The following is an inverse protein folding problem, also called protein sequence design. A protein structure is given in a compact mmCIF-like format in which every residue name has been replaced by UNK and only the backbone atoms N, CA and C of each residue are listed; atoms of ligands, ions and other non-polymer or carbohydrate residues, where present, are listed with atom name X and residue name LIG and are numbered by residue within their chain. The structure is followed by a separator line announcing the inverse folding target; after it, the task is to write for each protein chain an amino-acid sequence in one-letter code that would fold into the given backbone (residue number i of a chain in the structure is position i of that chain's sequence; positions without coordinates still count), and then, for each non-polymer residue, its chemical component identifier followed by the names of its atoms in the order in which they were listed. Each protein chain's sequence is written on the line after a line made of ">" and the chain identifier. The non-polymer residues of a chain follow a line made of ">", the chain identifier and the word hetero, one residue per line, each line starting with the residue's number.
data_IF_609522463194
#
_entry.id   IF_609522463194
#
_cell.length_a   1.000
_cell.length_b   1.000
_cell.length_c   1.000
_cell.angle_alpha   90.00
_cell.angle_beta   90.00
_cell.angle_gamma   90.00
#
_symmetry.space_group_name_H-M   'P 1'
#
loop_
_entity.id
_entity.type
_entity.pdbx_description
1 polymer ?
#
# COMPACT_ATOMS: atom_id res chain seq x y z
N UNK A 1 5.45 26.39 -11.28
CA UNK A 1 4.11 24.89 -11.01
C UNK A 1 3.52 24.38 -12.21
N UNK A 2 4.66 22.88 -11.84
CA UNK A 2 4.38 21.82 -12.08
C UNK A 2 2.67 21.13 -12.64
N UNK A 3 2.31 20.44 -12.96
CA UNK A 3 1.05 19.82 -12.76
C UNK A 3 0.97 19.19 -11.23
N UNK A 4 2.00 18.47 -11.21
CA UNK A 4 1.93 17.85 -9.44
C UNK A 4 2.19 19.15 -8.52
N UNK A 5 2.69 20.33 -8.44
CA UNK A 5 2.72 20.99 -7.32
C UNK A 5 1.03 21.77 -7.52
N UNK A 6 0.61 21.86 -8.81
CA UNK A 6 -0.92 22.25 -8.94
C UNK A 6 -2.00 21.18 -8.17
N UNK A 7 -1.74 20.41 -8.22
CA UNK A 7 -2.59 18.96 -7.17
C UNK A 7 -2.11 18.54 -6.48
N UNK A 8 -1.39 19.01 -6.01
CA UNK A 8 -0.77 19.04 -3.93
C UNK A 8 -0.94 20.20 -3.32
N UNK A 9 -1.01 21.40 -3.96
CA UNK A 9 -1.43 22.97 -3.29
C UNK A 9 -3.00 23.14 -3.38
N UNK A 10 -3.95 21.81 -4.29
CA UNK A 10 -5.25 21.75 -4.58
C UNK A 10 -5.66 20.52 -3.41
N UNK A 11 -5.72 19.73 -2.96
CA UNK A 11 -5.18 18.93 -1.74
C UNK A 11 -5.18 19.46 -0.93
N UNK A 12 -5.96 18.15 0.31
CA UNK A 12 -5.95 17.98 1.63
C UNK A 12 -4.58 18.00 2.12
N UNK A 13 -4.19 18.65 2.69
CA UNK A 13 -2.45 18.60 3.60
C UNK A 13 -2.41 17.07 4.18
N UNK A 14 -1.27 16.89 4.41
CA UNK A 14 -1.09 15.56 5.10
C UNK A 14 -0.43 15.60 6.66
N UNK A 15 -0.71 17.48 7.25
CA UNK A 15 -0.23 17.33 8.52
C UNK A 15 1.04 17.34 9.03
N UNK A 16 1.50 17.49 10.28
CA UNK A 16 2.73 17.70 10.37
C UNK A 16 3.26 16.59 10.98
N UNK A 17 2.38 15.38 11.27
CA UNK A 17 3.49 14.10 11.77
C UNK A 17 3.81 13.56 10.53
N UNK A 18 3.02 13.36 8.87
CA UNK A 18 3.10 13.01 8.19
C UNK A 18 4.17 13.64 7.00
N UNK A 19 4.11 15.15 7.22
CA UNK A 19 5.53 15.78 7.12
C UNK A 19 6.41 15.82 7.95
N UNK A 20 6.83 15.45 8.78
CA UNK A 20 8.00 15.43 9.80
C UNK A 20 8.63 14.10 9.12
N UNK A 21 7.95 13.22 9.64
CA UNK A 21 8.33 11.42 8.79
C UNK A 21 8.72 11.73 7.27
N UNK A 22 7.60 12.46 6.19
CA UNK A 22 8.29 12.40 4.95
C UNK A 22 9.81 13.43 5.01
N UNK A 23 10.07 14.12 5.61
CA UNK A 23 11.41 14.45 5.86
C UNK A 23 12.42 13.98 6.32
N UNK A 24 12.22 13.62 7.39
CA UNK A 24 12.91 12.54 8.03
C UNK A 24 13.57 10.97 7.32
N UNK A 25 12.30 10.68 6.70
CA UNK A 25 13.07 9.91 5.35
C UNK A 25 14.06 10.23 4.65
N UNK A 26 13.63 11.23 4.03
CA UNK A 26 14.71 11.98 3.14
C UNK A 26 15.91 12.20 3.49
N UNK A 27 16.05 12.68 4.45
CA UNK A 27 17.33 12.86 5.76
C UNK A 27 18.48 11.76 5.99
N UNK A 28 17.10 10.73 6.54
CA UNK A 28 18.23 9.41 7.23
C UNK A 28 17.89 8.34 6.76
N UNK A 29 17.00 7.73 5.28
CA UNK A 29 17.12 6.67 4.43
C UNK A 29 17.68 6.66 3.51
N UNK A 30 17.97 5.60 2.93
CA UNK A 30 18.52 5.33 1.74
C UNK A 30 17.78 5.49 0.22
N UNK A 31 16.33 5.03 0.82
CA UNK A 31 15.58 5.12 -0.51
C UNK A 31 14.32 5.92 -0.08
N UNK A 32 14.04 6.98 0.06
CA UNK A 32 12.90 7.79 0.42
C UNK A 32 12.13 7.91 -0.43
N UNK A 33 12.33 7.49 -2.02
CA UNK A 33 11.62 7.40 -3.14
C UNK A 33 10.78 6.83 -2.55
N UNK A 34 10.88 5.32 -2.21
CA UNK A 34 9.71 4.53 -2.00
C UNK A 34 8.69 5.31 -1.14
N UNK A 35 8.33 6.29 -0.46
CA UNK A 35 7.09 6.70 0.24
C UNK A 35 6.24 7.22 -1.07
N UNK A 36 5.20 6.12 -0.74
CA UNK A 36 3.97 6.53 -0.93
C UNK A 36 3.56 8.54 -1.20
N UNK A 37 3.71 9.02 -0.07
CA UNK A 37 3.50 10.53 -0.45
C UNK A 37 2.19 11.21 -0.61
N UNK A 38 2.46 12.52 -0.47
CA UNK A 38 1.23 12.90 0.14
C UNK A 38 -0.43 12.79 -1.05
N UNK A 39 -0.22 13.31 -2.21
CA UNK A 39 -1.21 12.82 -3.09
C UNK A 39 -1.94 11.04 -2.81
N UNK A 40 -0.68 10.18 -2.84
CA UNK A 40 -1.28 8.75 -2.48
C UNK A 40 -2.09 8.47 -1.21
N UNK A 41 -0.96 9.41 -0.24
CA UNK A 41 -1.48 9.33 1.13
C UNK A 41 -3.04 9.93 1.27
N UNK A 42 -3.40 10.53 0.90
CA UNK A 42 -5.04 11.37 0.92
C UNK A 42 -5.95 10.46 -0.03
N UNK A 43 -5.64 9.87 -1.00
CA UNK A 43 -6.15 9.16 -1.40
C UNK A 43 -6.96 7.47 -0.82
N UNK A 44 -5.50 6.70 -0.24
CA UNK A 44 -5.59 5.82 0.34
C UNK A 44 -6.65 6.25 2.09
N UNK A 45 -6.54 7.28 2.52
CA UNK A 45 -7.29 7.62 3.69
C UNK A 45 -8.91 7.45 3.04
N UNK A 46 -9.08 8.48 1.88
CA UNK A 46 -10.23 8.40 1.07
C UNK A 46 -10.70 7.05 1.32
N UNK A 47 -9.75 6.18 0.73
CA UNK A 47 -10.84 4.78 0.40
C UNK A 47 -11.07 4.32 1.73
N UNK A 48 -9.82 4.13 2.56
CA UNK A 48 -10.82 3.55 3.79
C UNK A 48 -11.78 4.40 4.45
N UNK A 49 -12.30 6.15 4.22
CA UNK A 49 -13.16 6.48 4.65
C UNK A 49 -14.49 6.05 3.68
N UNK A 50 -14.26 5.74 2.73
CA UNK A 50 -15.60 5.22 1.91
C UNK A 50 -16.04 4.11 2.00
N UNK A 51 -14.93 3.42 2.28
CA UNK A 51 -15.56 1.62 2.14
C UNK A 51 -15.88 1.34 3.56
N UNK A 52 -15.41 2.12 4.37
CA UNK A 52 -15.10 1.71 6.02
C UNK A 52 -14.62 0.43 6.62
N UNK A 53 -13.51 -0.02 6.26
CA UNK A 53 -12.93 -1.37 6.69
C UNK A 53 -12.70 -1.75 7.69
N UNK A 54 -13.62 -2.82 8.33
CA UNK A 54 -13.09 -3.08 10.02
C UNK A 54 -11.96 -4.05 10.10
N UNK A 55 -11.49 -4.36 8.95
CA UNK A 55 -10.15 -5.56 8.46
C UNK A 55 -9.21 -4.69 7.67
N UNK A 56 -7.98 -4.34 7.75
CA UNK A 56 -7.42 -3.91 7.13
C UNK A 56 -5.81 -4.84 6.77
N UNK A 57 -5.55 -5.33 5.72
CA UNK A 57 -3.98 -5.66 5.36
C UNK A 57 -3.42 -4.45 4.23
N UNK A 58 -2.19 -4.41 5.00
CA UNK A 58 -0.73 -3.72 4.65
C UNK A 58 0.04 -4.59 3.94
N UNK A 59 1.05 -5.08 3.18
CA UNK A 59 2.07 -5.65 2.79
C UNK A 59 3.11 -4.76 2.18
N UNK A 60 4.05 -4.15 3.22
CA UNK A 60 4.94 -3.43 2.84
C UNK A 60 4.77 -2.59 3.18
N UNK A 61 5.41 -2.00 4.97
CA UNK A 61 5.32 -1.00 5.76
C UNK A 61 6.07 0.51 5.61
N UNK A 62 7.36 0.15 4.90
CA UNK A 62 8.34 0.93 4.87
C UNK A 62 8.54 1.54 5.91
N UNK A 63 8.33 2.94 5.77
CA UNK A 63 8.29 3.99 7.00
C UNK A 63 7.26 4.22 7.78
N UNK A 64 5.93 3.40 7.07
CA UNK A 64 4.39 4.00 8.25
C UNK A 64 3.68 4.74 7.28
N UNK A 65 4.22 5.45 5.97
CA UNK A 65 3.33 6.92 6.00
C UNK A 65 2.07 5.97 5.05
N UNK A 66 2.10 4.94 4.07
CA UNK A 66 0.31 4.96 3.69
C UNK A 66 -0.25 3.94 5.44
N UNK A 67 0.15 3.64 6.00
CA UNK A 67 -0.11 2.62 7.48
C UNK A 67 -0.26 3.95 8.06
N UNK A 68 -0.41 4.92 8.08
CA UNK A 68 -1.08 6.57 8.96
C UNK A 68 -1.88 7.05 8.02
N UNK A 69 -1.94 7.20 6.98
CA UNK A 69 -2.59 7.76 6.38
C UNK A 69 -4.00 6.81 6.28
N UNK A 70 -4.10 5.64 5.90
CA UNK A 70 -5.15 4.57 6.37
C UNK A 70 -5.80 4.63 7.31
N UNK A 71 -4.67 4.68 8.51
CA UNK A 71 -5.41 4.86 10.02
C UNK A 71 -6.13 5.82 10.04
N UNK A 72 -5.42 6.87 9.47
CA UNK A 72 -6.33 8.40 10.12
C UNK A 72 -8.09 8.50 9.07
N UNK A 73 -8.00 7.35 8.17
CA UNK A 73 -9.51 7.14 7.26
C UNK A 73 -10.06 5.87 7.84
N UNK A 74 -9.77 5.01 9.10
CA UNK A 74 -10.72 3.88 9.59
C UNK A 74 -11.42 4.59 10.82
N UNK A 75 -12.67 4.12 10.89
CA UNK A 75 -13.62 3.98 11.85
C UNK A 75 -12.43 3.24 13.21
N UNK A 76 -13.38 3.70 14.44
CA UNK A 76 -13.51 3.23 16.29
C UNK A 76 -13.30 1.72 15.90
N UNK A 77 -12.49 0.87 16.69
CA UNK A 77 -12.50 -0.73 16.17
C UNK A 77 -11.88 -1.48 15.31
N UNK A 78 -11.79 -0.43 14.04
CA UNK A 78 -11.16 -1.29 12.90
C UNK A 78 -9.80 -1.27 13.17
N UNK A 79 -9.28 -2.43 12.68
CA UNK A 79 -7.78 -2.32 12.70
C UNK A 79 -7.11 -2.70 10.98
N UNK A 80 -5.60 -2.06 10.91
CA UNK A 80 -4.87 -2.70 9.87
C UNK A 80 -3.36 -3.38 10.33
N UNK A 81 -3.28 -4.48 10.12
CA UNK A 81 -1.89 -5.11 10.10
C UNK A 81 -1.14 -4.58 8.95
N UNK A 82 -0.08 -4.05 9.14
CA UNK A 82 1.04 -3.95 8.40
C UNK A 82 2.41 -4.60 8.45
N UNK A 83 2.61 -5.23 7.14
CA UNK A 83 4.14 -6.07 7.31
C UNK A 83 5.32 -5.65 6.94
N UNK A 84 6.22 -5.54 7.54
CA UNK A 84 7.83 -5.00 6.92
C UNK A 84 8.03 -6.49 7.02
N UNK A 85 9.51 -6.36 6.03
CA UNK A 85 10.52 -7.53 5.94
C UNK A 85 11.83 -7.10 6.88
N UNK A 86 12.22 -5.93 6.61
CA UNK A 86 13.25 -5.78 7.31
C UNK A 86 13.17 -4.92 8.35
N UNK A 87 13.59 -5.38 9.58
CA UNK A 87 13.17 -5.23 10.84
C UNK A 87 14.26 -4.62 11.36
N UNK A 88 15.25 -4.15 11.13
CA UNK A 88 16.41 -2.63 10.67
C UNK A 88 15.50 -1.78 10.78
N UNK A 89 14.39 -1.54 10.64
CA UNK A 89 13.43 -0.03 10.14
C UNK A 89 12.38 -0.31 11.30
N UNK A 90 12.68 -1.11 12.28
CA UNK A 90 11.47 -1.21 13.45
C UNK A 90 11.77 0.50 14.25
N UNK A 91 12.96 0.38 14.30
CA UNK A 91 12.64 1.71 15.17
C UNK A 91 12.26 2.93 14.38
N UNK A 92 12.67 3.02 13.31
CA UNK A 92 12.01 4.07 12.82
C UNK A 92 10.28 4.24 12.61
N UNK A 93 10.18 2.90 12.33
CA UNK A 93 8.99 3.14 11.83
C UNK A 93 7.76 3.18 13.43
N UNK A 94 8.55 2.42 14.59
CA UNK A 94 7.53 2.75 15.78
C UNK A 94 8.05 3.82 16.53
N UNK A 95 9.06 4.58 16.13
CA UNK A 95 8.87 6.19 16.41
C UNK A 95 7.53 6.99 15.97
N UNK A 96 7.34 6.56 15.02
CA UNK A 96 6.07 7.71 14.07
C UNK A 96 4.93 7.17 14.49
N UNK A 97 4.88 5.43 14.46
CA UNK A 97 3.50 5.16 14.96
C UNK A 97 2.91 5.66 16.52
N UNK A 98 3.68 6.04 17.14
CA UNK A 98 3.37 5.42 18.72
C UNK A 98 3.16 7.07 18.53
N UNK A 99 3.29 8.19 18.09
CA UNK A 99 3.24 9.95 18.03
C UNK A 99 1.80 9.49 16.87
N UNK A 100 1.34 8.65 16.53
CA UNK A 100 -0.10 9.04 15.92
C UNK A 100 -1.03 8.85 16.82
N UNK A 101 -2.02 9.77 16.86
CA UNK A 101 -3.68 9.56 17.63
C UNK A 101 -4.65 8.54 16.96
N UNK A 102 -3.87 7.31 15.88
CA UNK A 102 -4.47 6.56 15.96
C UNK A 102 -3.79 5.12 15.95
N UNK A 103 -2.74 4.99 16.67
CA UNK A 103 -1.95 3.99 16.80
C UNK A 103 -2.42 2.67 17.44
N UNK A 104 -3.56 2.64 18.09
CA UNK A 104 -4.49 2.16 18.83
C UNK A 104 -4.65 0.78 17.43
N UNK A 105 -5.11 1.47 16.60
CA UNK A 105 -5.84 0.88 15.42
C UNK A 105 -4.42 0.02 14.20
N UNK A 106 -3.63 0.17 14.88
CA UNK A 106 -2.28 -0.47 14.05
C UNK A 106 -1.58 -1.64 14.71
N UNK A 107 -1.44 -2.85 13.97
CA UNK A 107 -0.37 -3.70 14.19
C UNK A 107 0.64 -4.22 13.50
N UNK A 108 1.25 -3.72 13.83
CA UNK A 108 2.83 -3.97 12.64
C UNK A 108 3.46 -5.29 12.92
N UNK A 109 3.33 -6.41 11.98
CA UNK A 109 4.64 -7.64 12.00
C UNK A 109 5.53 -7.55 11.46
N UNK A 110 6.74 -7.87 11.72
CA UNK A 110 8.31 -7.55 11.47
C UNK A 110 8.46 -8.97 11.14
N UNK A 111 8.64 -9.32 9.23
CA UNK A 111 9.38 -10.31 9.26
C UNK A 111 8.77 -11.17 7.66
N UNK A 112 8.58 -12.23 6.83
CA UNK A 112 8.14 -12.63 5.93
C UNK A 112 6.32 -12.51 5.91
N UNK A 113 6.05 -11.75 4.76
CA UNK A 113 4.35 -11.43 4.76
C UNK A 113 3.83 -13.25 4.23
N UNK A 114 4.56 -14.09 3.36
CA UNK A 114 4.01 -15.20 2.85
C UNK A 114 4.02 -16.58 3.77
N UNK A 115 4.72 -16.35 5.46
CA UNK A 115 4.72 -16.83 6.34
C UNK A 115 3.54 -16.34 7.46
N UNK A 116 3.64 -14.46 7.60
CA UNK A 116 2.53 -14.12 8.82
C UNK A 116 0.98 -14.19 8.61
N UNK A 117 1.02 -13.43 6.85
CA UNK A 117 -0.79 -13.57 6.48
C UNK A 117 -1.60 -15.01 6.90
N UNK A 118 -0.46 -16.08 6.65
CA UNK A 118 -2.05 -17.73 7.07
C UNK A 118 -2.06 -17.45 8.21
N UNK A 119 -0.88 -17.15 9.25
CA UNK A 119 -1.65 -17.12 10.79
C UNK A 119 -2.41 -15.81 11.02
N UNK A 120 -2.33 -15.10 10.59
CA UNK A 120 -3.26 -14.24 11.27
C UNK A 120 -4.71 -14.31 11.65
N UNK A 121 -5.37 -15.01 10.57
CA UNK A 121 -6.81 -15.87 11.03
C UNK A 121 -7.72 -14.81 10.21
N UNK A 122 -7.75 -13.86 9.75
CA UNK A 122 -8.71 -12.54 9.54
C UNK A 122 -9.12 -13.27 8.12
N UNK A 123 -10.08 -12.28 7.98
CA UNK A 123 -10.83 -12.05 6.97
C UNK A 123 -11.11 -9.88 6.44
N UNK A 124 -10.04 -9.71 5.73
CA UNK A 124 -10.07 -8.23 4.84
C UNK A 124 -10.83 -8.36 4.43
N UNK A 125 -11.13 -6.70 4.30
CA UNK A 125 -12.34 -5.65 3.93
C UNK A 125 -11.58 -4.84 2.74
N UNK A 126 -10.29 -4.99 2.98
CA UNK A 126 -9.31 -3.87 2.37
C UNK A 126 -7.62 -4.78 2.51
N UNK A 127 -7.19 -4.67 1.24
CA UNK A 127 -5.56 -4.92 1.54
C UNK A 127 -4.69 -3.87 0.47
N UNK A 128 -3.71 -3.37 0.73
CA UNK A 128 -2.37 -2.74 -0.19
C UNK A 128 -1.82 -3.60 -0.43
N UNK A 129 -1.08 -3.58 -1.46
CA UNK A 129 -0.06 -4.17 -1.56
C UNK A 129 1.07 -3.57 -2.61
N UNK A 130 2.18 -3.45 -1.63
CA UNK A 130 3.10 -2.24 -1.69
C UNK A 130 4.32 -3.11 -1.48
N UNK A 131 5.23 -4.38 -1.47
CA UNK A 131 6.51 -5.01 -1.10
C UNK A 131 7.12 -5.30 -2.58
N UNK A 132 7.80 -6.24 -2.89
CA UNK A 132 8.44 -7.07 -4.02
C UNK A 132 7.47 -7.13 -4.90
N UNK A 133 8.03 -6.47 -6.05
CA UNK A 133 7.32 -6.52 -7.18
C UNK A 133 7.61 -8.13 -7.88
N UNK A 134 8.52 -8.76 -7.38
CA UNK A 134 8.71 -10.16 -8.04
C UNK A 134 7.28 -11.42 -7.41
N UNK A 135 7.00 -10.57 -6.24
CA UNK A 135 6.44 -11.45 -5.27
C UNK A 135 4.51 -11.28 -5.93
N UNK A 136 4.67 -10.38 -6.38
CA UNK A 136 2.98 -9.67 -6.78
C UNK A 136 1.65 -10.40 -6.46
N UNK A 137 2.16 -11.68 -7.90
CA UNK A 137 1.25 -12.83 -8.47
C UNK A 137 1.08 -13.85 -7.10
N UNK A 138 2.26 -13.73 -5.94
CA UNK A 138 2.03 -15.25 -4.88
C UNK A 138 1.22 -14.21 -3.86
N UNK A 139 1.40 -12.56 -3.62
CA UNK A 139 0.79 -12.08 -2.72
C UNK A 139 -0.48 -12.24 -2.88
N UNK A 140 -0.94 -11.74 -4.43
CA UNK A 140 -2.00 -11.92 -4.36
C UNK A 140 -3.17 -13.14 -4.25
N UNK A 141 -3.03 -14.05 -4.72
CA UNK A 141 -2.59 -15.65 -4.15
C UNK A 141 -3.14 -15.87 -2.91
N UNK A 142 -2.40 -15.37 -2.12
CA UNK A 142 -2.28 -15.29 -0.69
C UNK A 142 -3.40 -14.75 -0.20
N UNK A 143 -3.56 -13.38 -0.44
CA UNK A 143 -4.67 -12.59 0.07
C UNK A 143 -6.15 -12.49 -0.45
N UNK A 144 -6.38 -13.03 -1.75
CA UNK A 144 -7.50 -13.05 -2.12
C UNK A 144 -8.61 -14.24 -1.47
N UNK A 145 -8.27 -15.52 -1.27
CA UNK A 145 -8.96 -16.12 -0.49
C UNK A 145 -9.28 -15.36 0.71
N UNK A 146 -8.71 -14.43 1.58
CA UNK A 146 -8.99 -14.01 2.99
C UNK A 146 -9.87 -12.55 2.67
N UNK A 147 -9.81 -12.06 1.53
CA UNK A 147 -10.41 -11.05 1.15
C UNK A 147 -12.52 -11.43 1.18
N UNK A 148 -13.16 -10.34 1.37
CA UNK A 148 -14.58 -11.17 1.53
C UNK A 148 -15.12 -10.74 0.24
N UNK A 149 -16.17 -11.27 -0.40
CA UNK A 149 -16.77 -11.02 -1.26
C UNK A 149 -17.17 -9.62 -1.41
N UNK A 150 -16.95 -8.47 -2.27
CA UNK A 150 -17.11 -7.00 -2.23
C UNK A 150 -16.25 -6.44 -1.33
N UNK A 151 -15.12 -6.93 -1.29
CA UNK A 151 -13.78 -6.28 -0.74
C UNK A 151 -12.99 -5.74 -1.54
N UNK A 152 -12.10 -4.52 -1.29
CA UNK A 152 -10.93 -4.40 -2.46
C UNK A 152 -9.41 -4.58 -2.08
N UNK A 153 -8.89 -4.33 -3.48
CA UNK A 153 -7.57 -4.76 -3.47
C UNK A 153 -6.65 -4.10 -3.87
N UNK A 154 -5.92 -3.06 -3.30
CA UNK A 154 -5.25 -1.85 -3.73
C UNK A 154 -3.41 -2.77 -4.14
N UNK A 155 -2.88 -2.25 -5.55
CA UNK A 155 -1.99 -3.06 -5.88
C UNK A 155 -0.66 -1.53 -6.39
N UNK A 156 0.12 -1.62 -5.60
CA UNK A 156 0.69 -0.06 -6.14
C UNK A 156 1.90 -0.22 -6.86
N UNK A 157 2.75 0.53 -7.67
CA UNK A 157 3.75 0.60 -8.71
C UNK A 157 2.98 -0.74 -9.87
N UNK A 158 1.76 -0.37 -10.16
CA UNK A 158 1.84 -1.63 -11.26
C UNK A 158 1.91 -0.62 -12.79
N UNK A 159 2.40 0.33 -13.04
CA UNK A 159 2.95 0.83 -14.29
C UNK A 159 4.28 0.70 -14.25
N UNK A 160 5.02 1.12 -12.85
CA UNK A 160 6.49 0.17 -13.07
C UNK A 160 7.56 1.68 -14.11
N UNK A 161 7.18 2.96 -13.64
CA UNK A 161 8.05 3.57 -14.11
C UNK A 161 7.80 3.93 -16.00
N UNK A 162 6.80 2.74 -16.19
CA UNK A 162 6.53 3.06 -17.57
C UNK A 162 7.29 2.21 -18.19
N UNK A 163 8.02 1.13 -17.34
CA UNK A 163 8.70 -0.08 -18.06
C UNK A 163 7.80 -1.17 -18.47
N UNK A 164 6.79 -1.19 -17.86
CA UNK A 164 5.41 -2.13 -18.67
C UNK A 164 5.14 -2.01 -20.18
N UNK A 165 5.13 -1.17 -20.48
CA UNK A 165 5.27 -1.17 -22.52
C UNK A 165 6.54 -0.80 -23.02
N UNK A 166 7.53 -1.69 -22.30
CA UNK A 166 8.85 -1.60 -22.85
C UNK A 166 9.28 -2.92 -23.92
N UNK A 167 9.62 -3.44 -25.35
CA UNK A 167 9.35 -4.33 -25.90
C UNK A 167 10.29 -5.74 -25.55
N UNK A 168 11.35 -5.52 -24.57
CA UNK A 168 11.96 -6.71 -24.05
C UNK A 168 12.46 -6.10 -22.43
N UNK A 169 12.48 -6.02 -21.67
CA UNK A 169 12.21 -5.90 -20.51
C UNK A 169 12.83 -7.10 -19.72
N UNK A 170 13.87 -6.90 -19.28
CA UNK A 170 15.13 -7.83 -18.27
C UNK A 170 15.04 -8.09 -17.00
N UNK A 171 14.77 -6.87 -16.41
CA UNK A 171 14.55 -6.88 -14.88
C UNK A 171 13.57 -7.76 -14.38
N UNK A 172 13.84 -8.40 -13.29
CA UNK A 172 12.76 -9.22 -12.53
C UNK A 172 11.40 -8.49 -11.75
N UNK A 173 11.95 -7.51 -11.78
CA UNK A 173 10.71 -6.43 -11.15
C UNK A 173 9.40 -5.99 -12.33
N UNK A 174 9.90 -5.92 -13.43
CA UNK A 174 9.14 -6.00 -14.53
C UNK A 174 8.57 -6.69 -14.87
N UNK A 175 9.41 -8.19 -14.98
CA UNK A 175 8.49 -8.80 -15.09
C UNK A 175 7.49 -9.46 -14.50
N UNK A 176 7.78 -9.25 -13.06
CA UNK A 176 7.21 -9.78 -11.81
C UNK A 176 5.81 -8.57 -12.31
N UNK A 177 6.17 -7.36 -12.59
CA UNK A 177 4.46 -6.69 -12.69
C UNK A 177 3.67 -7.30 -14.11
N UNK A 178 4.56 -7.31 -15.11
CA UNK A 178 3.93 -7.90 -16.42
C UNK A 178 2.91 -9.33 -15.92
N UNK A 179 3.37 -9.76 -15.41
CA UNK A 179 2.49 -11.16 -14.95
C UNK A 179 1.61 -11.01 -13.75
N UNK A 180 1.84 -10.27 -12.90
CA UNK A 180 1.02 -9.92 -12.31
C UNK A 180 -0.38 -9.15 -12.84
N UNK A 181 -0.22 -7.99 -13.78
CA UNK A 181 -0.75 -7.19 -14.72
C UNK A 181 -2.09 -8.08 -15.95
N UNK A 182 -0.93 -9.04 -16.22
CA UNK A 182 -2.06 -10.17 -17.06
C UNK A 182 -2.41 -11.57 -16.60
N UNK A 183 -1.85 -11.92 -15.16
CA UNK A 183 -3.29 -12.37 -14.20
C UNK A 183 -4.26 -11.53 -13.88
N UNK A 184 -4.35 -10.86 -13.58
CA UNK A 184 -5.47 -9.56 -13.09
C UNK A 184 -6.21 -9.26 -14.17
N UNK A 185 -5.57 -8.99 -15.65
CA UNK A 185 -6.84 -9.05 -16.46
C UNK A 185 -7.10 -9.70 -16.75
N UNK A 186 -6.82 -11.45 -16.71
CA UNK A 186 -7.67 -12.74 -17.16
C UNK A 186 -8.49 -13.11 -16.13
N UNK A 187 -8.05 -12.64 -14.90
CA UNK A 187 -9.36 -13.38 -14.11
C UNK A 187 -10.80 -13.02 -13.97
N UNK A 188 -11.55 -14.20 -13.96
CA UNK A 188 -13.17 -13.62 -13.85
C UNK A 188 -13.54 -13.29 -12.76
N UNK A 189 -13.43 -13.40 -11.98
CA UNK A 189 -13.82 -13.33 -10.43
C UNK A 189 -13.38 -11.87 -10.02
N UNK A 190 -12.85 -11.16 -10.32
CA UNK A 190 -12.35 -9.50 -9.94
C UNK A 190 -12.97 -9.17 -11.11
N UNK A 191 -13.47 -7.31 -10.64
CA UNK A 191 -13.14 -6.14 -11.68
C UNK A 191 -12.21 -5.68 -11.17
N UNK A 192 -11.35 -4.24 -12.22
CA UNK A 192 -10.64 -3.90 -11.75
C UNK A 192 -9.77 -2.64 -12.58
N UNK A 193 -9.50 -1.68 -12.34
CA UNK A 193 -9.33 -0.36 -13.00
C UNK A 193 -7.90 -0.24 -12.33
N UNK A 194 -6.35 0.21 -13.96
CA UNK A 194 -5.53 1.09 -13.24
C UNK A 194 -5.84 2.37 -13.33
N UNK A 195 -5.11 3.05 -12.22
CA UNK A 195 -5.69 4.54 -12.26
C UNK A 195 -4.29 5.03 -12.18
N UNK A 196 -3.91 6.10 -13.42
CA UNK A 196 -2.43 6.52 -13.65
C UNK A 196 -2.07 7.44 -12.20
N UNK A 197 -1.81 7.25 -11.23
CA UNK A 197 -1.89 7.84 -10.22
C UNK A 197 -0.35 7.46 -9.55
N UNK A 198 0.82 8.23 -10.05
CA UNK A 198 1.89 8.29 -9.61
C UNK A 198 2.59 7.19 -10.65
N UNK A 199 3.07 5.90 -9.95
CA UNK A 199 3.27 4.81 -10.88
C UNK A 199 2.44 3.55 -10.77
N UNK A 200 1.00 4.28 -10.75
CA UNK A 200 0.17 3.12 -11.07
C UNK A 200 -0.46 2.03 -9.95
N UNK A 201 -1.91 2.56 -9.64
CA UNK A 201 -2.43 1.90 -8.83
C UNK A 201 -3.98 1.24 -9.16
N UNK A 202 -3.34 -0.36 -9.10
CA UNK A 202 -4.69 -1.08 -9.63
C UNK A 202 -5.55 -1.10 -8.72
N UNK A 203 -6.74 -0.61 -8.79
CA UNK A 203 -8.13 -1.30 -7.90
C UNK A 203 -8.39 -2.27 -8.47
N UNK A 204 -8.88 -3.16 -7.45
CA UNK A 204 -9.11 -4.70 -7.76
C UNK A 204 -10.61 -4.99 -6.87
N UNK A 205 -11.49 -5.01 -7.04
CA UNK A 205 -12.61 -4.91 -6.32
C UNK A 205 -12.76 -6.98 -6.66
N UNK A 206 -13.05 -7.67 -5.32
CA UNK A 206 -13.66 -8.96 -5.93
C UNK A 206 -15.05 -9.43 -5.57
N UNK A 207 -16.10 -9.71 -6.63
CA UNK A 207 -17.24 -10.28 -7.16
C UNK A 207 -17.64 -11.09 -5.70
#
# INVERSE_FOLDING_TARGET
>A
MTIDEYILSHSDEEGALLSALNRDANVNLLRPRMLSGHLQGRILKMFCRMLRPCRVLEIGTYTGYATLCMAEGLEEGALIHTLEINDEMEDFIMKYLKQSPHQDKIRVHFGDALNIIPALGETFDLVFIDADKRLYSEYFDLVFPMVRAGGLILADNTLWDGHVVEEHPKDKQTLGILSFNDKIKEDPRIEKVILPLRDGLTMIWKK
#
